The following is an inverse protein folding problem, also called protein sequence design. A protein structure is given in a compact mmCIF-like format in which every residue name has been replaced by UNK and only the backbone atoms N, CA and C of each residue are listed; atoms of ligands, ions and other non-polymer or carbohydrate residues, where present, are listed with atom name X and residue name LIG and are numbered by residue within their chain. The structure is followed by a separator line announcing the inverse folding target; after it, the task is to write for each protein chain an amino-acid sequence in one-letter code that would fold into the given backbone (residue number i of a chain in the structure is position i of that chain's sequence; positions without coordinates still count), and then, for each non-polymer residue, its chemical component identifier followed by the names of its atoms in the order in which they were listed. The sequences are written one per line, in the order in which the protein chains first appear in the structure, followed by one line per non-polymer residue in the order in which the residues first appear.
data_IF_208951837175
#
_entry.id   IF_208951837175
#
_cell.length_a   1.000
_cell.length_b   1.000
_cell.length_c   1.000
_cell.angle_alpha   90.00
_cell.angle_beta   90.00
_cell.angle_gamma   90.00
#
_symmetry.space_group_name_H-M   'P 1'
#
loop_
_entity.id
_entity.type
_entity.pdbx_description
1 polymer ?
#
# COMPACT_ATOMS: atom_id res chain seq x y z
N UNK A 1 28.11 -32.28 -31.28
CA UNK A 1 28.95 -31.41 -30.44
C UNK A 1 27.89 -30.04 -30.40
N UNK A 2 27.26 -30.09 -29.69
CA UNK A 2 26.66 -28.91 -29.84
C UNK A 2 24.80 -28.41 -29.35
N UNK A 3 25.26 -29.11 -27.61
CA UNK A 3 23.80 -28.92 -26.86
C UNK A 3 24.49 -28.27 -25.92
N UNK A 4 25.56 -28.12 -25.18
CA UNK A 4 25.78 -27.77 -24.11
C UNK A 4 26.12 -26.34 -23.75
N UNK A 5 26.19 -24.82 -24.89
CA UNK A 5 26.36 -23.40 -25.19
C UNK A 5 25.06 -23.24 -25.19
N UNK A 6 23.53 -23.94 -25.57
CA UNK A 6 22.48 -23.52 -25.16
C UNK A 6 21.70 -23.32 -24.21
N UNK A 7 22.32 -24.34 -23.05
CA UNK A 7 21.81 -24.55 -22.01
C UNK A 7 22.42 -22.70 -20.52
N UNK A 8 23.71 -22.66 -21.42
CA UNK A 8 24.27 -21.15 -20.21
C UNK A 8 23.39 -20.14 -20.89
N UNK A 9 23.05 -19.71 -21.87
CA UNK A 9 22.99 -18.39 -22.79
C UNK A 9 21.17 -18.28 -22.25
N UNK A 10 20.07 -19.59 -21.87
CA UNK A 10 18.92 -19.62 -21.72
C UNK A 10 18.76 -19.01 -19.61
N UNK A 11 19.80 -19.49 -19.13
CA UNK A 11 20.20 -19.19 -17.52
C UNK A 11 20.17 -17.35 -17.81
N UNK A 12 21.26 -17.05 -18.48
CA UNK A 12 21.54 -15.54 -18.69
C UNK A 12 20.42 -14.49 -18.84
N UNK A 13 19.65 -14.84 -19.65
CA UNK A 13 18.35 -14.35 -19.86
C UNK A 13 16.91 -14.18 -19.12
N UNK A 14 17.19 -15.41 -17.93
CA UNK A 14 15.98 -15.79 -17.14
C UNK A 14 16.72 -14.46 -16.06
N UNK A 15 18.00 -14.07 -15.66
CA UNK A 15 18.28 -13.05 -14.52
C UNK A 15 18.11 -11.62 -14.62
N UNK A 16 17.48 -11.58 -15.96
CA UNK A 16 17.57 -10.28 -16.52
C UNK A 16 16.19 -9.70 -15.52
N UNK A 17 14.89 -10.59 -15.76
CA UNK A 17 13.84 -10.21 -15.22
C UNK A 17 13.44 -10.91 -14.34
N UNK A 18 14.26 -10.66 -13.33
CA UNK A 18 13.94 -10.78 -11.16
C UNK A 18 14.09 -10.08 -11.47
N UNK A 19 13.23 -8.58 -11.18
CA UNK A 19 13.71 -7.12 -10.02
C UNK A 19 12.39 -5.67 -9.89
N UNK A 20 11.38 -6.88 -10.34
CA UNK A 20 10.09 -5.82 -9.80
C UNK A 20 8.82 -6.98 -9.47
N UNK A 21 9.10 -7.90 -8.63
CA UNK A 21 7.93 -8.48 -7.86
C UNK A 21 8.59 -7.94 -6.51
N UNK A 22 7.95 -6.97 -6.06
CA UNK A 22 7.76 -6.51 -4.76
C UNK A 22 8.99 -5.76 -3.94
N UNK A 23 7.74 -4.64 -3.60
CA UNK A 23 8.46 -3.71 -2.85
C UNK A 23 8.95 -4.00 -1.32
N UNK A 24 9.87 -4.57 -0.71
CA UNK A 24 10.53 -4.76 0.31
C UNK A 24 11.88 -4.91 0.84
N UNK A 25 12.56 -4.22 -0.64
CA UNK A 25 14.12 -3.56 -0.29
C UNK A 25 14.14 -2.76 0.59
N UNK A 26 14.47 -3.04 1.76
CA UNK A 26 14.96 -2.81 2.99
C UNK A 26 16.15 -1.60 2.58
N UNK A 27 17.18 -1.54 1.94
CA UNK A 27 18.11 -0.83 1.25
C UNK A 27 17.67 0.34 0.60
N UNK A 28 16.21 0.35 -0.30
CA UNK A 28 15.38 1.36 -1.24
C UNK A 28 14.72 2.34 0.22
N UNK A 29 13.77 1.68 1.27
CA UNK A 29 13.27 2.18 2.25
C UNK A 29 13.91 3.03 3.63
N UNK A 30 15.14 2.40 3.70
CA UNK A 30 16.00 2.76 4.87
C UNK A 30 17.27 4.05 3.80
N UNK A 31 17.60 3.43 2.59
CA UNK A 31 18.39 4.61 1.94
C UNK A 31 19.82 4.46 2.70
N UNK A 32 20.02 3.41 2.80
CA UNK A 32 21.64 2.87 3.81
C UNK A 32 21.45 3.13 5.27
N UNK A 33 20.51 3.95 5.90
CA UNK A 33 20.64 4.19 7.27
C UNK A 33 19.95 3.31 7.95
N UNK A 34 20.58 3.63 9.04
CA UNK A 34 20.33 2.94 9.98
C UNK A 34 19.86 3.70 11.33
N UNK A 35 18.22 3.14 12.16
CA UNK A 35 17.59 3.73 12.91
C UNK A 35 16.33 3.50 12.62
N UNK A 36 15.13 4.68 13.33
CA UNK A 36 13.80 4.39 13.67
C UNK A 36 13.19 5.61 12.58
N UNK A 37 12.16 5.36 11.94
CA UNK A 37 11.69 6.13 11.02
C UNK A 37 10.14 6.30 10.95
N UNK A 38 9.80 6.91 10.86
CA UNK A 38 8.13 6.85 10.67
C UNK A 38 7.71 6.19 9.61
N UNK A 39 7.01 5.34 9.77
CA UNK A 39 5.70 4.70 8.75
C UNK A 39 4.94 5.90 7.82
N UNK A 40 4.83 5.41 6.61
CA UNK A 40 4.42 6.41 5.87
C UNK A 40 2.83 6.98 5.76
N UNK A 41 2.07 5.28 6.66
CA UNK A 41 1.11 5.41 6.62
C UNK A 41 0.14 5.32 7.61
N UNK A 42 0.73 5.04 8.62
CA UNK A 42 0.38 4.58 10.04
C UNK A 42 0.78 4.80 11.22
N UNK A 43 0.35 5.70 11.81
CA UNK A 43 0.75 6.29 13.36
C UNK A 43 1.42 5.88 13.94
N UNK A 44 0.28 4.52 14.27
CA UNK A 44 1.02 3.60 15.26
C UNK A 44 2.14 2.87 14.83
N UNK A 45 2.49 3.17 13.73
CA UNK A 45 3.60 2.31 13.47
C UNK A 45 4.93 2.92 13.14
N UNK A 46 6.19 2.01 13.03
CA UNK A 46 7.52 2.86 13.11
C UNK A 46 8.61 1.70 12.13
N UNK A 47 9.46 2.42 11.46
CA UNK A 47 9.96 0.87 10.68
C UNK A 47 11.65 1.27 11.62
N UNK A 48 12.09 0.12 11.77
CA UNK A 48 13.13 0.00 12.58
C UNK A 48 14.55 -0.95 11.30
N UNK A 49 15.19 -0.18 10.78
CA UNK A 49 16.55 -0.16 9.74
C UNK A 49 17.32 -0.57 10.38
N UNK A 50 17.81 -2.01 10.36
CA UNK A 50 19.00 -2.49 10.34
C UNK A 50 19.81 -2.62 9.86
N UNK A 51 21.31 -2.83 9.81
CA UNK A 51 22.24 -2.84 8.36
C UNK A 51 22.24 -4.08 7.15
N UNK A 52 20.99 -4.67 7.20
CA UNK A 52 20.68 -5.81 6.47
C UNK A 52 19.09 -6.05 6.33
N UNK A 53 18.33 -6.03 7.21
CA UNK A 53 16.94 -5.72 7.15
C UNK A 53 16.13 -4.43 7.61
N UNK A 54 15.17 -4.44 7.05
CA UNK A 54 14.00 -4.06 8.00
C UNK A 54 13.06 -4.68 8.96
N UNK A 55 12.55 -3.79 9.80
CA UNK A 55 11.50 -4.54 10.76
C UNK A 55 10.25 -3.22 10.72
N UNK A 56 8.88 -3.42 10.91
CA UNK A 56 7.77 -2.86 11.12
C UNK A 56 7.29 -3.12 12.99
N UNK A 57 8.05 -1.97 13.56
CA UNK A 57 7.64 -2.26 14.97
C UNK A 57 5.68 -1.19 15.05
N UNK A 58 5.46 -1.67 15.81
CA UNK A 58 3.78 -1.02 16.70
C UNK A 58 4.13 -0.77 17.98
N UNK A 59 3.19 0.73 18.15
CA UNK A 59 3.34 1.64 19.48
C UNK A 59 2.63 0.83 20.28
N UNK A 60 2.68 1.01 21.70
CA UNK A 60 1.66 0.42 22.36
C UNK A 60 0.40 1.19 21.90
N UNK A 61 -1.06 0.58 22.28
CA UNK A 61 -2.34 1.21 21.89
C UNK A 61 -2.57 2.70 22.29
N UNK A 62 -3.16 3.30 21.69
CA UNK A 62 -3.67 5.51 21.65
C UNK A 62 -1.93 5.80 21.58
N UNK A 63 -0.85 5.02 20.92
CA UNK A 63 0.16 5.94 21.08
C UNK A 63 1.09 6.20 19.90
N UNK A 64 1.42 6.73 18.90
CA UNK A 64 2.42 7.46 17.90
C UNK A 64 3.63 7.78 17.93
N UNK A 65 3.92 6.96 16.75
CA UNK A 65 5.71 7.26 16.97
C UNK A 65 6.22 8.41 16.64
N UNK A 66 6.98 9.27 17.43
CA UNK A 66 8.04 10.74 17.86
C UNK A 66 8.59 10.03 17.41
N UNK A 67 9.42 10.83 15.99
CA UNK A 67 10.48 10.46 14.75
C UNK A 67 11.46 11.41 15.91
N UNK A 68 11.49 12.47 16.51
CA UNK A 68 12.10 13.40 16.88
C UNK A 68 12.90 12.68 18.42
N UNK A 69 11.92 12.33 18.67
CA UNK A 69 12.45 11.15 20.03
C UNK A 69 13.08 9.84 20.05
N UNK A 70 12.81 9.54 19.05
CA UNK A 70 12.55 7.96 18.72
C UNK A 70 11.90 7.37 19.68
N UNK A 71 10.47 7.58 20.15
CA UNK A 71 10.57 7.07 21.06
C UNK A 71 8.49 6.94 20.52
N UNK A 72 7.35 6.18 21.35
CA UNK A 72 6.03 6.24 20.72
C UNK A 72 5.69 7.27 22.29
N UNK A 73 5.04 8.00 21.64
CA UNK A 73 4.77 9.00 22.49
C UNK A 73 2.91 9.28 22.00
N UNK A 74 2.52 10.43 22.77
CA UNK A 74 1.46 10.77 22.51
C UNK A 74 1.05 11.38 21.09
N UNK A 75 -0.11 11.23 20.76
CA UNK A 75 -0.11 11.70 19.32
C UNK A 75 -0.31 12.96 19.42
N UNK A 76 -0.42 14.22 19.84
CA UNK A 76 -0.35 15.48 19.70
C UNK A 76 1.26 16.58 20.04
N UNK A 77 2.38 15.12 20.66
CA UNK A 77 3.82 15.21 20.73
C UNK A 77 4.49 14.52 19.51
N UNK A 78 3.69 13.51 19.22
CA UNK A 78 4.27 12.65 18.14
C UNK A 78 4.52 13.71 17.07
N UNK A 79 3.53 14.61 16.15
CA UNK A 79 3.62 15.30 15.66
C UNK A 79 3.93 14.40 14.05
N UNK A 80 2.99 13.81 14.15
CA UNK A 80 3.11 12.81 13.03
C UNK A 80 1.65 13.05 11.91
N UNK A 81 1.86 13.84 11.47
CA UNK A 81 1.59 14.35 10.16
C UNK A 81 1.05 13.05 9.24
N UNK A 82 0.80 12.17 9.39
CA UNK A 82 0.45 11.61 8.52
C UNK A 82 -0.86 12.38 7.40
N UNK A 83 0.20 12.55 6.17
CA UNK A 83 -1.48 13.18 5.78
C UNK A 83 -2.61 12.02 5.47
N UNK A 84 -3.67 12.41 6.51
CA UNK A 84 -4.88 11.55 6.52
C UNK A 84 -5.01 12.34 5.29
N UNK A 85 -5.28 11.53 4.42
CA UNK A 85 -6.25 11.78 3.01
C UNK A 85 -7.71 11.59 3.86
N UNK A 86 -7.68 12.94 3.46
CA UNK A 86 -9.43 13.40 4.25
C UNK A 86 -9.99 12.21 4.32
N UNK A 87 -11.40 12.45 5.45
CA UNK A 87 -12.65 12.16 4.92
C UNK A 87 -13.72 12.34 3.47
N UNK A 88 -12.76 11.80 2.82
CA UNK A 88 -12.77 12.15 1.18
C UNK A 88 -11.64 11.95 0.73
N UNK A 89 -11.92 9.96 0.25
CA UNK A 89 -10.86 9.35 -0.64
C UNK A 89 -9.18 9.60 -0.42
N UNK A 90 -8.53 9.08 0.27
CA UNK A 90 -7.26 8.65 -0.14
C UNK A 90 -7.74 7.67 -1.91
N UNK A 91 -7.23 7.56 -2.70
CA UNK A 91 -5.61 8.19 -3.03
C UNK A 91 -5.23 8.04 -4.22
N UNK A 92 -4.72 9.76 -4.94
CA UNK A 92 -3.96 9.95 -6.56
C UNK A 92 -2.59 9.12 -5.73
N UNK A 93 -2.25 8.39 -4.81
CA UNK A 93 -0.99 8.36 -4.98
C UNK A 93 -1.28 6.32 -5.20
N UNK A 94 -2.45 5.88 -4.40
CA UNK A 94 -2.41 4.28 -5.05
C UNK A 94 -2.48 3.98 -6.46
N UNK A 95 -2.86 5.13 -7.47
CA UNK A 95 -3.20 4.97 -8.86
C UNK A 95 -1.55 5.43 -9.52
N UNK A 96 -0.66 6.41 -8.62
CA UNK A 96 0.65 6.19 -9.70
C UNK A 96 1.33 4.85 -9.71
N UNK A 97 1.44 4.41 -8.36
CA UNK A 97 2.13 3.70 -7.96
C UNK A 97 1.59 2.19 -8.62
N UNK A 98 0.26 2.24 -8.62
CA UNK A 98 -0.26 0.60 -9.20
C UNK A 98 -0.58 0.96 -10.67
N UNK A 99 0.60 0.49 -11.91
CA UNK A 99 0.43 0.91 -12.83
C UNK A 99 -0.48 0.09 -13.95
N UNK A 100 -0.78 -1.08 -13.27
CA UNK A 100 -1.86 -2.34 -13.76
C UNK A 100 -3.03 -1.80 -13.98
N UNK A 101 -3.83 -2.62 -12.98
CA UNK A 101 -5.58 -2.04 -12.40
C UNK A 101 -5.63 -2.57 -11.37
N UNK A 102 -6.86 -1.52 -10.80
CA UNK A 102 -6.86 -1.45 -9.46
C UNK A 102 -8.51 -0.90 -8.81
N UNK A 103 -8.61 -1.49 -7.84
CA UNK A 103 -10.21 -1.30 -7.65
C UNK A 103 -10.16 -1.30 -6.48
N UNK A 104 -11.18 0.13 -6.00
CA UNK A 104 -11.33 -0.16 -4.69
C UNK A 104 -12.99 0.84 -4.52
N UNK A 105 -13.50 0.52 -3.02
CA UNK A 105 -14.76 0.98 -2.69
C UNK A 105 -14.33 2.25 -2.37
N UNK A 106 -15.76 3.15 -2.56
CA UNK A 106 -16.05 4.23 -1.62
C UNK A 106 -16.53 4.16 -0.49
N UNK A 107 -15.85 4.59 0.91
CA UNK A 107 -16.37 4.32 1.86
C UNK A 107 -17.43 5.18 3.02
N UNK A 108 -17.65 6.09 1.83
CA UNK A 108 -18.19 7.23 2.61
C UNK A 108 -19.57 6.90 1.39
N UNK A 109 -19.81 5.75 0.91
CA UNK A 109 -20.89 5.64 -0.41
C UNK A 109 -20.71 4.44 -0.75
N UNK A 110 -21.11 3.49 -0.80
CA UNK A 110 -21.09 1.69 -1.15
C UNK A 110 -21.47 1.52 -2.62
N UNK A 111 -22.70 2.48 -2.81
CA UNK A 111 -22.99 2.60 -4.78
C UNK A 111 -21.91 3.10 -5.29
N UNK A 112 -20.57 3.27 -4.71
CA UNK A 112 -19.77 4.30 -5.64
C UNK A 112 -18.59 3.12 -5.40
N UNK A 113 -17.89 3.10 -6.18
CA UNK A 113 -15.93 2.86 -6.24
C UNK A 113 -15.25 3.59 -7.45
N UNK A 114 -14.18 3.30 -7.05
CA UNK A 114 -12.92 3.91 -8.33
C UNK A 114 -12.21 2.73 -8.80
N UNK A 115 -11.79 3.17 -9.85
CA UNK A 115 -11.41 2.33 -11.35
C UNK A 115 -10.16 2.92 -11.29
N UNK A 116 -8.34 2.21 -11.13
CA UNK A 116 -7.62 2.71 -11.70
C UNK A 116 -6.93 1.89 -12.52
N UNK A 117 -6.36 2.70 -13.46
CA UNK A 117 -6.22 2.22 -14.98
C UNK A 117 -4.86 3.09 -15.72
N UNK A 118 -3.83 2.37 -15.60
CA UNK A 118 -2.56 3.22 -16.30
C UNK A 118 -2.37 4.70 -15.55
N UNK A 119 -2.31 4.76 -14.46
CA UNK A 119 -2.45 5.95 -13.21
C UNK A 119 -3.58 6.96 -13.56
N UNK A 120 -4.78 6.97 -14.02
CA UNK A 120 -5.56 7.87 -14.11
C UNK A 120 -6.98 6.90 -13.37
N UNK A 121 -7.31 7.45 -12.33
CA UNK A 121 -8.12 7.49 -11.39
C UNK A 121 -9.68 7.80 -12.21
N UNK A 122 -10.60 6.79 -12.28
CA UNK A 122 -12.22 7.36 -12.25
C UNK A 122 -13.04 6.78 -11.35
N UNK A 123 -13.72 7.38 -10.78
CA UNK A 123 -14.39 7.01 -10.07
C UNK A 123 -16.03 6.60 -11.10
N UNK A 124 -16.46 5.90 -10.35
CA UNK A 124 -17.99 4.94 -10.74
C UNK A 124 -18.64 4.68 -10.33
N UNK A 125 -20.08 4.08 -10.27
CA UNK A 125 -21.58 4.23 -9.89
C UNK A 125 -21.88 2.77 -10.14
N UNK A 126 -22.64 1.78 -9.37
CA UNK A 126 -22.74 0.63 -9.38
C UNK A 126 -24.16 0.72 -10.23
N UNK A 127 -24.91 -0.05 -11.16
CA UNK A 127 -26.08 -0.49 -11.28
C UNK A 127 -27.23 -0.64 -10.09
N UNK A 128 -28.24 0.50 -10.30
CA UNK A 128 -29.58 0.53 -9.68
C UNK A 128 -29.14 0.22 -8.09
N UNK A 129 -28.28 1.74 -7.58
CA UNK A 129 -27.98 1.47 -6.24
C UNK A 129 -27.25 0.52 -5.31
N UNK A 130 -26.66 -0.88 -6.01
CA UNK A 130 -26.33 -1.89 -5.79
C UNK A 130 -24.66 -1.35 -4.82
N UNK A 131 -24.41 -2.28 -3.97
CA UNK A 131 -23.27 -1.80 -3.47
C UNK A 131 -21.62 -2.60 -4.25
N UNK A 132 -20.70 -1.61 -3.98
CA UNK A 132 -19.45 -2.40 -4.53
C UNK A 132 -18.90 -3.19 -3.70
N UNK A 133 -19.05 -4.49 -3.69
CA UNK A 133 -17.84 -5.51 -3.08
C UNK A 133 -16.21 -5.75 -3.30
N UNK A 134 -15.72 -5.54 -2.38
CA UNK A 134 -14.33 -4.96 -2.73
C UNK A 134 -13.71 -6.27 -2.63
N UNK A 135 -13.81 -7.42 -2.59
CA UNK A 135 -13.49 -8.90 -1.89
C UNK A 135 -13.86 -9.77 -3.36
N UNK A 136 -15.34 -9.29 -3.80
CA UNK A 136 -15.56 -10.37 -5.51
C UNK A 136 -15.52 -9.26 -6.42
N UNK A 137 -14.74 -7.85 -6.17
CA UNK A 137 -14.72 -7.03 -7.34
C UNK A 137 -15.94 -6.74 -8.55
N UNK A 138 -16.85 -6.76 -7.62
CA UNK A 138 -18.18 -6.70 -8.33
C UNK A 138 -19.11 -5.91 -7.37
N UNK A 139 -20.44 -5.11 -7.91
CA UNK A 139 -21.19 -4.72 -7.47
C UNK A 139 -22.33 -5.78 -7.15
N UNK A 140 -22.92 -5.82 -5.95
CA UNK A 140 -23.74 -6.58 -5.74
C UNK A 140 -24.60 -6.57 -4.67
N UNK A 141 -26.28 -6.98 -4.17
CA UNK A 141 -26.85 -6.41 -2.95
C UNK A 141 -26.21 -5.80 -1.66
N UNK A 142 -27.04 -5.00 -1.11
CA UNK A 142 -26.28 -3.92 -0.04
C UNK A 142 -26.17 -5.23 0.93
N UNK A 143 -27.04 -6.28 1.21
CA UNK A 143 -27.19 -7.39 1.78
C UNK A 143 -25.84 -8.58 1.75
N UNK A 144 -25.69 -8.39 0.70
CA UNK A 144 -24.33 -9.62 0.48
C UNK A 144 -22.75 -8.73 0.18
N UNK A 145 -22.84 -7.51 0.41
CA UNK A 145 -21.78 -6.55 0.05
C UNK A 145 -21.12 -6.64 0.83
N UNK A 146 -19.37 -6.15 1.07
CA UNK A 146 -18.64 -5.89 2.32
C UNK A 146 -18.74 -4.39 3.00
N UNK A 147 -19.37 -3.99 2.04
CA UNK A 147 -19.56 -2.82 2.79
C UNK A 147 -20.79 -1.99 2.95
N UNK A 148 -20.63 -1.46 4.58
CA UNK A 148 -21.47 -1.03 5.67
C UNK A 148 -21.48 0.26 5.68
N UNK A 149 -22.44 1.01 5.73
CA UNK A 149 -23.19 2.45 5.56
C UNK A 149 -23.28 2.27 7.39
N UNK A 150 -22.55 3.11 8.17
CA UNK A 150 -22.69 3.15 9.37
C UNK A 150 -24.29 4.22 9.58
#
# INVERSE_FOLDING_TARGET
MAIFWFKIYIVVLVISEVSSHLVTDWATYCGGKIGLFRHPELCDRYIACSPSHLYIGMCPEGLHFNYKHNVCDWPYKADCKIQKQSNNCPDLIICKNHVKYFQFPDWSDCSKFYVCTYGVLKKNSCPMGMHYDFINWTCTFASTSTCYEP
#
